data_IF_932795104761
#
_entry.id   IF_932795104761
#
_cell.length_a   1.000
_cell.length_b   1.000
_cell.length_c   1.000
_cell.angle_alpha   90.00
_cell.angle_beta   90.00
_cell.angle_gamma   90.00
#
_symmetry.space_group_name_H-M   'P 1'
#
loop_
_entity.id
_entity.type
_entity.pdbx_description
1 polymer ?
#
# COMPACT_ATOMS: atom_id res chain seq x y z
N UNK A 1 0.31 15.61 -2.19
CA UNK A 1 -1.11 16.01 -2.02
C UNK A 1 -1.66 14.42 -0.74
N UNK A 2 -2.01 15.49 0.39
CA UNK A 2 -2.61 14.08 1.37
C UNK A 2 -4.40 14.26 1.22
N UNK A 3 -5.00 13.28 0.68
CA UNK A 3 -6.62 12.50 0.33
C UNK A 3 -6.81 12.40 1.55
N UNK A 4 -7.82 13.24 2.11
CA UNK A 4 -8.83 13.30 3.20
C UNK A 4 -9.87 12.58 3.15
N UNK A 5 -10.71 11.76 3.40
CA UNK A 5 -11.93 11.04 3.31
C UNK A 5 -12.96 12.19 4.78
N UNK A 6 -14.03 12.68 4.52
CA UNK A 6 -14.83 12.82 5.14
C UNK A 6 -15.87 11.67 5.81
N UNK A 7 -14.92 11.30 7.59
CA UNK A 7 -15.81 10.65 8.52
C UNK A 7 -16.84 10.96 8.96
N UNK A 8 -17.79 10.45 9.49
CA UNK A 8 -18.67 10.47 10.42
C UNK A 8 -18.26 11.57 11.42
N UNK A 9 -19.34 12.39 12.00
CA UNK A 9 -18.91 13.82 13.01
C UNK A 9 -17.89 14.84 12.54
N UNK A 10 -18.21 14.81 10.97
CA UNK A 10 -17.62 16.14 10.83
C UNK A 10 -16.15 16.23 10.96
N UNK A 11 -15.11 15.11 11.20
CA UNK A 11 -13.82 14.87 11.16
C UNK A 11 -13.05 14.13 9.74
N UNK A 12 -12.40 14.98 9.45
CA UNK A 12 -11.53 14.72 7.57
C UNK A 12 -10.38 14.24 8.83
N UNK A 13 -10.12 12.63 8.53
CA UNK A 13 -9.10 11.74 8.22
C UNK A 13 -7.94 11.47 7.22
N UNK A 14 -6.91 11.78 7.20
CA UNK A 14 -5.90 11.72 6.24
C UNK A 14 -5.71 9.86 6.35
N UNK A 15 -5.51 9.39 5.38
CA UNK A 15 -5.95 8.29 4.74
C UNK A 15 -4.84 7.79 4.25
N UNK A 16 -3.71 6.27 4.86
CA UNK A 16 -2.46 6.03 3.86
C UNK A 16 -2.58 5.51 2.49
N UNK A 17 -4.02 4.60 2.43
CA UNK A 17 -4.41 3.93 1.35
C UNK A 17 -4.98 4.94 0.43
N UNK A 18 -5.81 6.07 0.78
CA UNK A 18 -5.99 6.63 -0.68
C UNK A 18 -4.73 7.77 -0.81
N UNK A 19 -3.64 8.02 -0.11
CA UNK A 19 -2.82 8.57 -0.01
C UNK A 19 -1.86 8.00 -0.96
N UNK A 20 -1.63 6.34 -1.11
CA UNK A 20 -0.98 5.59 -1.47
C UNK A 20 -1.68 5.72 -3.45
N UNK A 21 -2.79 4.99 -3.22
CA UNK A 21 -3.78 5.70 -4.20
C UNK A 21 -3.34 7.11 -5.44
N UNK A 22 -3.84 8.01 -4.73
CA UNK A 22 -3.38 9.68 -4.84
C UNK A 22 -1.66 9.57 -5.51
N UNK A 23 -0.86 8.63 -5.16
CA UNK A 23 0.10 9.13 -5.61
C UNK A 23 0.60 8.27 -6.70
N UNK A 24 0.23 6.71 -6.86
CA UNK A 24 0.22 6.08 -7.61
C UNK A 24 -0.51 6.67 -9.56
N UNK A 25 -1.56 7.15 -8.67
CA UNK A 25 -2.02 7.94 -10.29
C UNK A 25 -1.22 9.22 -10.51
N UNK A 26 -0.56 10.00 -9.74
CA UNK A 26 0.44 10.78 -10.15
C UNK A 26 1.68 10.59 -11.03
N UNK A 27 1.72 9.13 -11.00
CA UNK A 27 3.01 8.47 -11.76
C UNK A 27 3.01 8.68 -12.81
N UNK A 28 1.36 8.48 -13.14
CA UNK A 28 0.78 8.60 -14.41
C UNK A 28 0.72 9.81 -15.35
N UNK A 29 0.81 11.48 -14.59
CA UNK A 29 1.49 12.48 -14.88
C UNK A 29 2.46 13.00 -15.15
N UNK A 30 2.89 13.63 -16.39
CA UNK A 30 4.24 14.51 -17.10
C UNK A 30 5.25 15.01 -15.62
N UNK A 31 4.13 15.54 -14.63
CA UNK A 31 5.23 16.25 -13.42
C UNK A 31 5.75 14.99 -12.83
N UNK A 32 6.81 14.65 -13.44
CA UNK A 32 7.48 13.51 -12.55
C UNK A 32 8.23 14.31 -10.72
N UNK A 33 8.74 15.28 -11.01
CA UNK A 33 9.27 16.41 -9.70
C UNK A 33 7.97 16.18 -8.54
N UNK A 34 6.99 16.98 -9.32
CA UNK A 34 5.61 16.83 -8.13
C UNK A 34 5.47 15.30 -7.69
N UNK A 35 5.16 14.61 -8.38
CA UNK A 35 4.55 13.05 -7.90
C UNK A 35 5.81 12.70 -7.33
N UNK A 36 7.28 12.56 -7.52
CA UNK A 36 8.03 12.25 -6.47
C UNK A 36 8.22 13.19 -5.11
N UNK A 37 7.91 14.35 -5.10
CA UNK A 37 7.91 15.07 -3.60
C UNK A 37 6.29 14.56 -2.73
N UNK A 38 5.69 14.13 -3.91
CA UNK A 38 4.73 13.87 -2.97
C UNK A 38 4.66 12.00 -2.52
N UNK A 39 5.16 11.14 -3.07
CA UNK A 39 5.90 10.20 -2.71
C UNK A 39 6.88 10.35 -1.75
N UNK A 40 7.27 10.81 -1.67
CA UNK A 40 8.27 10.96 -0.12
C UNK A 40 7.55 11.86 0.87
N UNK A 41 7.27 12.58 0.85
CA UNK A 41 6.06 13.20 1.64
C UNK A 41 5.04 12.23 1.99
N UNK A 42 4.49 11.05 1.60
CA UNK A 42 3.78 10.00 2.33
C UNK A 42 4.28 9.29 2.45
N UNK A 43 5.67 8.81 2.61
CA UNK A 43 6.45 8.21 2.90
C UNK A 43 6.87 8.57 4.59
N UNK A 44 7.29 9.60 4.70
CA UNK A 44 7.83 10.20 5.86
C UNK A 44 6.35 10.44 6.85
N UNK A 45 5.01 10.54 6.17
CA UNK A 45 4.28 10.42 6.93
C UNK A 45 3.76 8.91 7.32
N UNK A 46 3.84 8.45 6.27
CA UNK A 46 2.90 7.10 6.88
C UNK A 46 3.90 5.42 6.69
N UNK A 47 4.78 5.97 6.11
CA UNK A 47 5.74 4.69 6.11
C UNK A 47 5.82 3.88 7.92
N UNK A 48 5.50 2.64 8.20
CA UNK A 48 6.16 1.96 9.52
C UNK A 48 6.87 1.38 9.08
N UNK A 49 8.21 0.65 9.68
CA UNK A 49 9.09 -0.22 9.83
C UNK A 49 9.01 -1.31 10.68
N UNK A 50 7.99 -1.14 11.36
CA UNK A 50 8.07 -1.88 13.05
C UNK A 50 6.72 -2.56 13.39
N UNK A 51 6.55 -3.52 13.53
CA UNK A 51 7.08 -5.00 13.32
C UNK A 51 7.12 -5.69 11.82
N UNK A 52 6.50 -4.87 11.11
CA UNK A 52 6.40 -5.22 9.50
C UNK A 52 6.77 -3.84 8.74
N UNK A 53 7.08 -4.12 7.72
CA UNK A 53 7.23 -2.69 6.76
C UNK A 53 5.71 -2.77 6.29
N UNK A 54 5.60 -0.96 6.40
CA UNK A 54 4.22 -1.20 5.39
C UNK A 54 3.74 0.27 5.45
N UNK A 55 2.71 0.50 4.82
CA UNK A 55 1.95 2.29 4.93
C UNK A 55 0.71 2.03 5.88
N UNK A 56 1.08 2.75 6.99
CA UNK A 56 -0.22 3.53 7.75
C UNK A 56 -1.62 3.35 7.21
N UNK A 57 -2.55 2.67 7.77
CA UNK A 57 -3.96 3.84 7.47
C UNK A 57 -4.31 4.95 7.91
N UNK A 58 -3.49 5.26 9.07
CA UNK A 58 -3.47 6.49 9.74
C UNK A 58 -2.54 7.13 10.40
N UNK A 59 -2.70 8.00 10.93
CA UNK A 59 -1.13 8.66 10.74
C UNK A 59 -1.01 8.39 12.79
N UNK A 60 -2.06 8.63 13.39
CA UNK A 60 -1.52 8.42 14.83
C UNK A 60 -2.80 6.55 14.53
N UNK A 61 -1.98 5.74 15.42
CA UNK A 61 -1.99 3.96 15.24
C UNK A 61 -2.98 3.37 16.16
N UNK A 62 -3.87 3.16 16.85
CA UNK A 62 -5.00 2.76 17.99
C UNK A 62 -5.09 1.28 18.09
N UNK A 63 -5.10 0.75 18.83
CA UNK A 63 -4.98 -0.65 18.45
C UNK A 63 -4.50 -1.86 17.62
N UNK A 64 -4.40 -3.11 17.51
CA UNK A 64 -3.75 -4.12 16.96
C UNK A 64 -4.47 -4.57 15.26
N UNK A 65 -5.42 -4.36 15.49
CA UNK A 65 -6.75 -4.58 14.43
C UNK A 65 -7.82 -4.23 14.22
N UNK A 66 -8.17 -3.98 13.38
CA UNK A 66 -9.23 -3.06 13.03
C UNK A 66 -9.69 -3.95 11.26
N UNK A 67 -10.77 -3.66 11.09
CA UNK A 67 -11.62 -3.94 9.79
C UNK A 67 -12.37 -2.32 9.02
N UNK A 68 -11.81 -1.72 8.58
CA UNK A 68 -12.32 -1.24 7.56
C UNK A 68 -12.74 -1.61 6.54
N UNK A 69 -14.04 -1.11 6.03
CA UNK A 69 -14.94 -1.70 4.32
C UNK A 69 -14.15 -0.84 3.13
N UNK A 70 -13.46 0.19 3.25
CA UNK A 70 -12.55 0.73 1.66
C UNK A 70 -10.93 0.38 2.42
N UNK A 71 -10.85 0.00 3.27
CA UNK A 71 -9.21 -0.50 3.03
C UNK A 71 -8.95 -1.67 3.19
N UNK A 72 -9.75 -2.41 3.73
CA UNK A 72 -9.69 -3.83 4.30
C UNK A 72 -9.26 -3.80 5.48
N UNK A 73 -8.79 -5.54 5.93
CA UNK A 73 -8.25 -5.15 7.21
C UNK A 73 -6.80 -4.97 7.25
N UNK A 74 -6.92 -3.48 8.47
CA UNK A 74 -5.33 -3.16 9.35
C UNK A 74 -5.18 -3.83 10.49
N UNK A 75 -3.79 -4.25 10.26
CA UNK A 75 -3.08 -4.96 11.27
C UNK A 75 -1.88 -4.05 11.97
N UNK A 76 -2.07 -3.97 13.09
CA UNK A 76 -0.85 -3.31 13.84
C UNK A 76 -0.81 -1.72 13.15
N UNK A 77 -2.22 -1.35 12.64
CA UNK A 77 -2.09 -0.30 11.98
C UNK A 77 -1.66 -0.23 10.78
N UNK A 78 -1.09 -0.75 9.65
CA UNK A 78 -0.69 -1.23 8.27
C UNK A 78 -2.06 -1.39 7.53
N UNK A 79 -2.12 -0.66 6.73
CA UNK A 79 -3.07 -1.00 5.50
C UNK A 79 -2.88 -1.84 4.38
N UNK A 80 -3.31 -3.12 4.11
CA UNK A 80 -3.06 -4.28 3.64
C UNK A 80 -3.18 -3.69 2.21
N UNK A 81 -4.33 -2.83 1.44
CA UNK A 81 -4.46 -2.09 -0.10
C UNK A 81 -3.48 -1.00 0.31
N UNK A 82 -3.07 0.21 0.95
CA UNK A 82 -1.65 1.12 0.72
C UNK A 82 -0.89 0.55 0.95
N UNK A 83 -0.35 -0.96 1.82
CA UNK A 83 0.66 -1.32 1.32
C UNK A 83 0.89 -1.93 -0.13
N UNK A 84 -0.09 -2.95 -0.46
CA UNK A 84 -0.12 -3.24 -1.61
C UNK A 84 0.40 -2.10 -3.12
N UNK A 85 -0.03 -1.32 -3.19
CA UNK A 85 -0.25 0.28 -3.91
C UNK A 85 1.17 0.59 -3.37
N UNK A 86 1.64 0.86 -2.77
CA UNK A 86 3.13 1.66 -2.33
C UNK A 86 4.33 0.59 -2.82
N UNK A 87 3.82 -0.48 -3.04
CA UNK A 87 4.85 -1.31 -3.85
C UNK A 87 4.65 -1.12 -5.28
N UNK A 88 3.94 -0.64 -6.01
CA UNK A 88 3.72 -0.31 -7.24
C UNK A 88 4.40 1.54 -7.80
N UNK A 89 4.29 2.38 -6.29
CA UNK A 89 4.89 3.47 -6.39
C UNK A 89 6.23 3.44 -6.09
N UNK A 90 6.47 2.46 -5.13
CA UNK A 90 8.46 2.31 -4.74
C UNK A 90 9.02 1.32 -6.18
N UNK A 91 8.01 1.29 -6.94
CA UNK A 91 8.62 0.73 -8.16
C UNK A 91 8.89 1.62 -9.25
N UNK A 92 8.12 2.49 -9.20
CA UNK A 92 7.91 3.88 -10.33
C UNK A 92 9.22 4.28 -10.07
N UNK A 93 9.42 5.07 -8.77
CA UNK A 93 10.72 5.61 -8.57
C UNK A 93 11.80 4.97 -7.97
N UNK A 94 12.01 3.75 -8.29
CA UNK A 94 12.85 2.82 -8.07
C UNK A 94 13.60 2.52 -6.74
N UNK A 95 12.95 2.81 -5.93
CA UNK A 95 12.99 2.50 -4.58
C UNK A 95 13.10 1.09 -4.03
N UNK A 96 14.02 0.43 -4.89
CA UNK A 96 14.14 -1.18 -4.43
C UNK A 96 13.96 -1.74 -3.11
N UNK A 97 14.96 -0.68 -2.17
CA UNK A 97 15.08 -0.85 -0.51
C UNK A 97 13.47 -1.17 -0.52
N UNK A 98 12.91 0.33 -0.03
CA UNK A 98 11.64 0.19 0.60
C UNK A 98 10.48 -0.96 -0.22
N UNK A 99 10.57 -1.59 -1.40
CA UNK A 99 9.89 -2.38 -2.18
C UNK A 99 10.00 -3.81 -1.72
N UNK A 100 11.50 -4.02 -1.72
CA UNK A 100 11.99 -5.08 -1.44
C UNK A 100 11.05 -5.10 0.30
N UNK A 101 11.62 -4.39 1.18
CA UNK A 101 10.65 -4.44 2.43
C UNK A 101 9.23 -4.88 2.48
N UNK A 102 8.37 -3.46 1.63
CA UNK A 102 7.07 -4.27 1.44
C UNK A 102 6.64 -4.97 0.79
N UNK A 103 7.28 -5.90 -0.21
CA UNK A 103 7.24 -7.60 -0.63
C UNK A 103 7.23 -8.48 0.57
N UNK A 104 8.53 -8.20 1.13
CA UNK A 104 8.70 -9.32 1.96
C UNK A 104 7.27 -9.03 3.11
N UNK A 105 6.84 -7.67 3.58
CA UNK A 105 5.68 -7.62 4.43
C UNK A 105 4.32 -8.78 3.77
N UNK A 106 4.40 -8.24 2.23
CA UNK A 106 3.42 -9.06 1.46
C UNK A 106 3.39 -10.63 1.33
N UNK A 107 4.47 -11.16 1.86
CA UNK A 107 4.87 -12.46 1.56
C UNK A 107 4.60 -13.51 2.90
N UNK A 108 4.99 -12.10 3.94
CA UNK A 108 4.43 -12.86 5.45
C UNK A 108 3.11 -12.66 5.20
N UNK A 109 2.55 -11.65 5.58
CA UNK A 109 1.22 -11.63 5.90
C UNK A 109 0.32 -12.56 4.91
N UNK A 110 0.24 -12.14 3.77
CA UNK A 110 -0.31 -13.40 2.55
C UNK A 110 0.02 -15.12 3.20
N UNK A 111 1.36 -15.20 4.00
CA UNK A 111 1.51 -16.63 3.54
C UNK A 111 1.64 -17.53 2.40
N UNK A 112 2.36 -17.18 1.54
CA UNK A 112 2.28 -17.87 0.00
C UNK A 112 2.44 -19.49 0.35
N UNK A 113 1.42 -19.72 -0.62
CA UNK A 113 1.80 -21.27 -0.85
C UNK A 113 1.79 -21.45 -2.45
N UNK A 114 2.98 -22.24 -2.42
CA UNK A 114 3.36 -22.94 -3.24
C UNK A 114 3.06 -24.54 -3.44
N UNK A 115 2.09 -24.85 -5.01
CA UNK A 115 1.60 -25.83 -5.33
C UNK A 115 2.65 -25.66 -6.73
N UNK A 116 2.25 -27.08 -7.00
CA UNK A 116 3.75 -27.50 -8.62
C UNK A 116 3.57 -26.24 -9.99
N UNK A 117 2.34 -26.04 -9.70
CA UNK A 117 1.89 -25.08 -11.31
C UNK A 117 1.17 -23.94 -10.73
N UNK A 118 1.11 -23.49 -9.63
CA UNK A 118 0.07 -22.37 -8.60
C UNK A 118 1.02 -21.74 -7.48
N UNK A 119 1.17 -20.02 -7.41
CA UNK A 119 1.28 -20.00 -6.18
C UNK A 119 0.47 -18.91 -6.04
N UNK A 120 0.36 -18.56 -4.64
CA UNK A 120 -1.26 -18.03 -4.18
C UNK A 120 -0.91 -17.52 -2.64
N UNK A 121 -1.75 -16.67 -2.41
CA UNK A 121 -1.87 -15.91 -1.00
C UNK A 121 -2.79 -17.25 -0.04
N UNK A 122 -2.56 -17.47 1.28
CA UNK A 122 -3.58 -18.22 1.57
C UNK A 122 -5.05 -17.64 2.18
N UNK A 123 -4.75 -16.46 2.09
CA UNK A 123 -5.38 -15.02 2.30
C UNK A 123 -6.32 -15.29 0.87
N UNK A 124 -6.08 -15.74 -0.18
CA UNK A 124 -6.61 -15.17 -1.10
C UNK A 124 -8.13 -15.38 -1.30
N UNK A 125 -8.84 -16.60 -0.86
CA UNK A 125 -10.09 -16.56 -1.05
C UNK A 125 -10.98 -15.96 0.33
N UNK A 126 -10.29 -15.10 0.94
CA UNK A 126 -11.04 -14.42 1.93
C UNK A 126 -10.10 -12.63 1.77
N UNK A 127 -9.43 -12.57 0.37
CA UNK A 127 -9.13 -11.02 -0.06
C UNK A 127 -8.51 -11.26 -1.13
N UNK A 128 -9.07 -11.51 -2.28
CA UNK A 128 -9.38 -11.75 -3.31
C UNK A 128 -8.16 -10.43 -4.24
N UNK A 129 -9.46 -9.85 -3.91
CA UNK A 129 -8.77 -7.84 -4.31
C UNK A 129 -7.41 -7.94 -3.98
N UNK A 130 -7.30 -8.14 -2.39
CA UNK A 130 -5.66 -7.72 -1.90
C UNK A 130 -4.26 -8.66 -2.77
N UNK A 131 -4.64 -9.81 -2.89
CA UNK A 131 -3.47 -10.65 -4.32
C UNK A 131 -3.55 -10.08 -5.28
N UNK A 132 -4.94 -9.32 -5.89
CA UNK A 132 -4.78 -9.25 -7.05
C UNK A 132 -4.13 -7.60 -7.53
N UNK A 133 -4.64 -6.94 -6.35
CA UNK A 133 -3.68 -6.22 -6.38
C UNK A 133 -2.32 -5.95 -6.33
N UNK A 134 -1.79 -6.86 -5.09
CA UNK A 134 -0.27 -6.97 -5.50
C UNK A 134 0.04 -7.52 -6.20
N UNK A 135 -0.38 -8.23 -6.86
CA UNK A 135 0.09 -9.03 -8.30
C UNK A 135 0.66 -7.84 -9.08
N UNK A 136 -0.74 -7.53 -9.28
CA UNK A 136 -0.51 -6.20 -10.25
C UNK A 136 0.18 -4.80 -9.74
N UNK A 137 0.66 -4.60 -8.58
CA UNK A 137 1.50 -3.70 -8.21
C UNK A 137 3.15 -4.14 -8.49
N UNK A 138 3.20 -5.72 -8.40
CA UNK A 138 4.36 -6.17 -8.30
C UNK A 138 4.80 -6.23 -9.60
N UNK A 139 3.39 -6.65 -10.35
CA UNK A 139 4.20 -6.83 -12.42
C UNK A 139 4.09 -5.52 -13.09
N UNK A 140 3.51 -4.19 -12.54
CA UNK A 140 3.51 -3.32 -13.26
C UNK A 140 5.21 -2.91 -13.72
N UNK A 141 5.67 -3.30 -14.56
CA UNK A 141 6.90 -2.59 -15.07
C UNK A 141 6.65 -1.20 -15.66
N UNK A 142 7.22 -0.06 -15.57
CA UNK A 142 7.01 1.10 -15.91
C UNK A 142 6.32 1.28 -17.41
N UNK A 143 5.14 1.38 -17.40
CA UNK A 143 5.17 1.82 -18.81
C UNK A 143 5.40 3.00 -19.00
N UNK A 144 6.74 3.09 -20.26
CA UNK A 144 6.97 4.22 -20.33
C UNK A 144 6.14 4.08 -21.97
N UNK A 145 5.35 5.04 -22.19
CA UNK A 145 5.36 5.26 -23.11
C UNK A 145 5.70 6.06 -24.00
#
# INVERSE_FOLDING_TARGET
LLVATKKYRNKSYVRGSYTALTNYFLTLLDDKEFAKDQYERMKKVFRKDTPLCGLKEFQRVNGNFKFDPNAGPIFYGLSGSGTAIAIGCATYFEDWEYRYQLLRTAEIAGQTIKEKNKQHYRLAELAFVGEAMTLAMRTNKNQIL
#
